data_IF_680220869431
#
_entry.id   IF_680220869431
#
_cell.length_a   1.000
_cell.length_b   1.000
_cell.length_c   1.000
_cell.angle_alpha   90.00
_cell.angle_beta   90.00
_cell.angle_gamma   90.00
#
_symmetry.space_group_name_H-M   'P 1'
#
loop_
_entity.id
_entity.type
_entity.pdbx_description
1 polymer ?
#
# COMPACT_ATOMS: atom_id res chain seq x y z
N UNK A 1 -25.36 -0.27 -8.25
CA UNK A 1 -24.65 -0.56 -7.32
C UNK A 1 -23.57 0.41 -7.29
N UNK A 2 -22.41 0.26 -6.55
CA UNK A 2 -21.59 1.33 -6.30
C UNK A 2 -20.16 0.40 -6.05
N UNK A 3 -19.30 0.55 -6.87
CA UNK A 3 -18.09 -0.42 -6.90
C UNK A 3 -16.97 -0.12 -8.05
N UNK A 4 -16.36 -0.58 -7.82
CA UNK A 4 -14.73 -0.32 -8.49
C UNK A 4 -14.76 -1.46 -9.56
N UNK A 5 -14.87 -0.65 -11.08
CA UNK A 5 -15.03 -1.20 -12.33
C UNK A 5 -12.79 -1.14 -12.79
N UNK A 6 -12.70 -2.70 -12.77
CA UNK A 6 -11.67 -2.79 -13.64
C UNK A 6 -11.21 -3.13 -14.80
N UNK A 7 -10.75 -3.07 -15.90
CA UNK A 7 -10.45 -3.34 -17.26
C UNK A 7 -8.63 -3.40 -17.19
N UNK A 8 -8.43 -4.75 -17.78
CA UNK A 8 -6.66 -5.05 -17.85
C UNK A 8 -6.47 -4.98 -19.11
N UNK A 9 -5.32 -5.04 -19.76
CA UNK A 9 -4.63 -4.98 -20.83
C UNK A 9 -6.06 -4.23 -22.29
N UNK A 10 -5.80 -5.40 -22.96
CA UNK A 10 -7.28 -5.34 -23.86
C UNK A 10 -7.42 -6.66 -23.79
N UNK A 11 -7.50 -6.87 -22.78
CA UNK A 11 -8.73 -7.97 -22.07
C UNK A 11 -10.10 -7.67 -22.42
N UNK A 12 -10.88 -7.40 -23.58
CA UNK A 12 -12.04 -7.24 -23.39
C UNK A 12 -13.44 -8.57 -23.07
N UNK A 13 -12.94 -9.49 -22.35
CA UNK A 13 -13.57 -10.61 -22.17
C UNK A 13 -14.68 -10.46 -20.96
N UNK A 14 -13.80 -9.38 -20.08
CA UNK A 14 -15.05 -9.01 -18.50
C UNK A 14 -14.28 -8.33 -18.03
N UNK A 15 -15.17 -6.59 -17.49
CA UNK A 15 -14.16 -5.86 -16.37
C UNK A 15 -14.81 -6.80 -15.47
N UNK A 16 -13.51 -6.26 -14.48
CA UNK A 16 -13.96 -6.67 -13.05
C UNK A 16 -14.49 -5.67 -12.36
N UNK A 17 -15.38 -6.37 -10.95
CA UNK A 17 -15.87 -5.63 -10.58
C UNK A 17 -15.49 -5.78 -8.88
N UNK A 18 -14.91 -4.56 -8.08
CA UNK A 18 -14.72 -4.79 -6.74
C UNK A 18 -15.97 -4.02 -6.09
N UNK A 19 -16.16 -4.98 -5.08
CA UNK A 19 -17.29 -4.38 -3.86
C UNK A 19 -16.76 -3.71 -3.01
N UNK A 20 -17.37 -2.49 -2.27
CA UNK A 20 -16.98 -1.76 -0.87
C UNK A 20 -16.18 -2.93 -0.02
N UNK A 21 -15.14 -2.55 0.29
CA UNK A 21 -14.16 -3.69 1.96
C UNK A 21 -13.76 -4.90 1.15
N UNK A 22 -13.80 -5.17 -0.38
CA UNK A 22 -13.03 -6.28 -1.03
C UNK A 22 -11.47 -5.50 -1.18
N UNK A 23 -10.70 -6.24 -1.46
CA UNK A 23 -9.46 -5.87 -1.41
C UNK A 23 -8.70 -7.38 -2.77
N UNK A 24 -8.60 -6.67 -4.17
CA UNK A 24 -8.30 -7.45 -4.85
C UNK A 24 -6.61 -7.22 -5.67
N UNK A 25 -6.08 -7.98 -6.24
CA UNK A 25 -4.71 -7.96 -6.84
C UNK A 25 -4.44 -8.32 -7.94
N UNK A 26 -4.47 -7.24 -9.21
CA UNK A 26 -4.06 -7.22 -10.52
C UNK A 26 -3.36 -7.20 -11.18
N UNK A 27 -2.80 -8.22 -11.84
CA UNK A 27 -1.42 -8.15 -13.07
C UNK A 27 -1.53 -7.46 -13.93
N UNK A 28 -0.92 -6.59 -14.92
CA UNK A 28 -1.13 -5.75 -16.14
C UNK A 28 -0.04 -5.78 -16.79
N UNK A 29 0.17 -6.37 -18.16
CA UNK A 29 1.59 -5.93 -19.05
C UNK A 29 1.19 -4.73 -19.77
N UNK A 30 0.55 -3.78 -19.64
CA UNK A 30 0.84 -2.74 -21.08
C UNK A 30 -0.60 -2.01 -20.16
N UNK A 31 -1.52 -2.29 -19.90
CA UNK A 31 -2.25 -1.40 -19.00
C UNK A 31 -3.31 -1.88 -18.17
N UNK A 32 -3.49 -0.74 -16.92
CA UNK A 32 -5.01 -1.16 -16.25
C UNK A 32 -5.89 0.05 -16.04
N UNK A 33 -7.06 0.07 -16.24
CA UNK A 33 -8.18 1.05 -16.22
C UNK A 33 -8.93 0.74 -15.41
N UNK A 34 -8.86 2.24 -14.08
CA UNK A 34 -9.86 2.07 -13.01
C UNK A 34 -10.52 2.80 -13.03
N UNK A 35 -12.16 2.66 -13.05
CA UNK A 35 -13.42 3.51 -12.91
C UNK A 35 -13.85 3.07 -11.70
N UNK A 36 -13.63 4.28 -10.60
CA UNK A 36 -14.05 3.89 -9.16
C UNK A 36 -15.70 4.88 -8.77
N UNK A 37 -16.53 4.02 -8.65
CA UNK A 37 -17.66 4.90 -7.89
C UNK A 37 -17.76 5.14 -6.16
N UNK A 38 -16.60 5.12 -5.70
CA UNK A 38 -16.78 4.75 -4.37
C UNK A 38 -15.90 5.96 -4.00
N UNK A 39 -16.59 6.54 -2.84
CA UNK A 39 -16.36 7.64 -1.83
C UNK A 39 -14.93 7.22 -1.68
N UNK A 40 -14.29 6.37 -0.87
CA UNK A 40 -12.83 5.93 -0.84
C UNK A 40 -12.24 5.03 -1.27
N UNK A 41 -10.99 4.72 -2.39
CA UNK A 41 -10.39 3.89 -3.08
C UNK A 41 -8.56 3.86 -2.30
N UNK A 42 -8.58 2.87 -2.37
CA UNK A 42 -7.31 3.16 -1.84
C UNK A 42 -6.31 2.12 -2.89
N UNK A 43 -5.33 2.62 -4.09
CA UNK A 43 -5.14 1.97 -4.90
C UNK A 43 -3.62 2.04 -4.62
N UNK A 44 -2.96 0.84 -4.92
CA UNK A 44 -1.53 0.38 -4.82
C UNK A 44 -0.79 -0.19 -6.11
N UNK A 45 0.52 0.42 -6.26
CA UNK A 45 1.22 0.13 -7.32
C UNK A 45 2.38 -0.56 -6.92
N UNK A 46 2.73 -1.60 -6.80
CA UNK A 46 3.69 -2.32 -6.44
C UNK A 46 3.90 -2.11 -4.64
N UNK A 47 3.53 -2.50 -3.83
CA UNK A 47 2.54 -1.96 -2.67
C UNK A 47 2.96 -0.22 -2.04
N UNK A 48 3.52 0.44 -3.03
CA UNK A 48 3.37 1.98 -2.88
C UNK A 48 2.07 2.39 -3.23
N UNK A 49 1.32 3.21 -1.60
CA UNK A 49 0.19 4.25 -2.35
C UNK A 49 0.03 5.12 -3.60
N UNK A 50 -0.61 4.56 -4.53
CA UNK A 50 -0.60 5.27 -5.96
C UNK A 50 -1.82 6.53 -6.24
N UNK A 51 -1.69 7.39 -6.56
CA UNK A 51 -2.09 8.89 -6.46
C UNK A 51 -3.61 8.70 -6.98
N UNK A 52 -4.68 8.30 -6.61
CA UNK A 52 -6.20 8.56 -7.15
C UNK A 52 -6.89 9.67 -7.36
N UNK A 53 -5.99 10.58 -7.03
CA UNK A 53 -6.67 12.34 -7.24
C UNK A 53 -6.27 12.49 -8.95
N UNK A 54 -5.69 12.30 -10.13
CA UNK A 54 -5.27 11.71 -11.04
C UNK A 54 -6.33 11.40 -12.12
N UNK A 55 -6.94 11.73 -12.17
CA UNK A 55 -7.98 11.22 -13.32
C UNK A 55 -8.28 11.73 -15.25
N UNK A 56 -8.45 10.72 -15.87
CA UNK A 56 -8.36 11.22 -16.75
C UNK A 56 -9.82 12.39 -17.33
N UNK A 57 -10.24 12.93 -18.61
CA UNK A 57 -11.36 13.72 -18.77
C UNK A 57 -13.04 12.85 -18.43
N UNK A 58 -12.97 11.27 -18.42
CA UNK A 58 -13.97 10.47 -17.79
C UNK A 58 -13.89 9.84 -16.69
N UNK A 59 -12.92 10.44 -15.77
CA UNK A 59 -13.06 10.00 -14.15
C UNK A 59 -12.25 8.89 -13.90
N UNK A 60 -12.12 8.00 -14.97
CA UNK A 60 -11.33 7.17 -14.84
C UNK A 60 -9.59 7.14 -14.70
N UNK A 61 -8.98 6.17 -13.37
CA UNK A 61 -7.62 6.30 -13.21
C UNK A 61 -6.75 4.91 -14.49
N UNK A 62 -5.92 5.82 -15.24
CA UNK A 62 -5.50 4.91 -16.34
C UNK A 62 -3.73 4.47 -15.57
N UNK A 63 -3.42 3.53 -15.79
CA UNK A 63 -2.01 3.16 -15.17
C UNK A 63 -1.34 1.82 -16.25
N UNK A 64 -0.27 3.10 -17.27
CA UNK A 64 0.15 2.45 -18.00
C UNK A 64 1.46 1.76 -17.69
N UNK A 65 2.27 1.45 -18.54
CA UNK A 65 3.49 0.75 -18.21
C UNK A 65 4.55 1.42 -17.86
N UNK A 66 4.46 2.23 -18.93
CA UNK A 66 5.28 3.84 -18.77
C UNK A 66 4.79 4.78 -17.52
N UNK A 67 3.81 4.48 -17.33
CA UNK A 67 3.44 5.94 -16.02
C UNK A 67 3.89 4.76 -14.85
N UNK A 68 3.77 3.62 -14.97
CA UNK A 68 4.52 3.06 -14.06
C UNK A 68 5.58 2.49 -13.83
N UNK A 69 6.41 2.75 -14.58
CA UNK A 69 8.07 2.77 -14.94
C UNK A 69 8.41 3.88 -14.02
N UNK A 70 7.77 5.21 -14.59
CA UNK A 70 8.27 6.23 -13.79
C UNK A 70 7.40 6.88 -12.64
N UNK A 71 6.35 6.16 -12.12
CA UNK A 71 6.61 6.23 -11.20
C UNK A 71 7.43 5.77 -10.17
N UNK A 72 7.69 4.35 -10.96
CA UNK A 72 9.06 3.47 -9.90
C UNK A 72 10.04 4.34 -9.97
N UNK A 73 10.42 5.00 -10.84
CA UNK A 73 11.75 6.08 -10.74
C UNK A 73 11.50 7.27 -9.92
N UNK A 74 10.43 7.52 -9.54
CA UNK A 74 10.10 8.97 -8.67
C UNK A 74 10.13 8.08 -7.27
N UNK A 75 10.25 6.88 -6.83
CA UNK A 75 10.34 6.08 -5.62
C UNK A 75 11.91 5.38 -5.27
N UNK A 76 12.35 5.70 -6.41
CA UNK A 76 13.82 5.88 -6.34
C UNK A 76 14.38 6.77 -6.38
N UNK A 77 14.38 7.93 -6.68
CA UNK A 77 14.86 9.62 -6.86
C UNK A 77 14.14 10.20 -5.05
N UNK A 78 12.89 10.02 -5.06
CA UNK A 78 12.67 10.29 -3.83
C UNK A 78 13.46 9.45 -2.38
N UNK A 79 14.27 10.57 -1.34
CA UNK A 79 14.68 9.82 -0.58
C UNK A 79 13.74 8.83 0.05
N UNK A 80 14.11 7.48 0.38
CA UNK A 80 13.23 6.47 1.58
C UNK A 80 12.91 7.06 2.52
N UNK A 81 12.10 8.53 2.79
CA UNK A 81 11.61 8.32 4.30
C UNK A 81 10.06 7.39 4.42
N UNK A 82 10.49 6.38 4.72
CA UNK A 82 10.17 5.36 5.52
C UNK A 82 9.77 6.43 6.81
N UNK A 83 8.02 6.63 7.30
CA UNK A 83 7.70 6.54 8.46
C UNK A 83 9.13 5.73 9.18
N UNK A 84 9.58 6.72 9.53
CA UNK A 84 10.81 5.51 11.37
C UNK A 84 8.97 5.28 11.92
N UNK A 85 8.49 4.22 12.47
CA UNK A 85 7.79 3.78 13.12
C UNK A 85 7.91 4.54 14.61
N UNK A 86 7.19 5.62 15.07
CA UNK A 86 7.51 6.40 16.28
C UNK A 86 8.15 5.88 17.24
N UNK A 87 9.11 6.26 18.45
CA UNK A 87 8.98 5.88 19.27
C UNK A 87 8.81 4.74 20.08
N UNK A 88 9.31 3.74 20.19
CA UNK A 88 8.75 2.71 21.47
C UNK A 88 10.38 2.80 22.57
N UNK A 89 9.65 3.49 23.75
CA UNK A 89 10.00 3.38 24.53
C UNK A 89 9.68 2.21 25.24
N UNK A 90 10.72 1.05 25.52
CA UNK A 90 10.69 -0.02 26.30
C UNK A 90 10.75 0.32 28.36
N UNK A 91 9.67 0.15 28.41
CA UNK A 91 10.04 0.47 29.85
C UNK A 91 9.96 -0.57 30.70
N UNK A 92 10.87 -1.08 31.11
CA UNK A 92 11.16 -2.51 31.73
C UNK A 92 10.91 -1.99 33.60
N UNK A 93 10.26 -3.08 34.02
CA UNK A 93 10.10 -2.95 35.54
C UNK A 93 11.76 -2.64 36.22
N UNK A 94 11.11 -1.31 37.01
CA UNK A 94 12.03 -0.50 38.26
C UNK A 94 13.05 -1.93 38.94
N UNK A 95 14.31 -1.32 38.53
CA UNK A 95 15.13 -2.06 39.49
C UNK A 95 15.00 -2.49 40.88
N UNK A 96 14.54 -3.36 41.06
CA UNK A 96 14.41 -3.75 42.22
C UNK A 96 15.55 -4.23 43.20
N UNK A 97 16.08 -3.52 43.93
CA UNK A 97 17.11 -3.69 45.10
C UNK A 97 16.75 -4.80 45.86
N UNK A 98 17.60 -5.54 46.11
CA UNK A 98 17.86 -6.39 47.30
C UNK A 98 17.53 -7.62 47.26
N UNK A 99 18.42 -8.99 47.08
CA UNK A 99 18.56 -10.00 48.10
C UNK A 99 20.00 -10.45 47.93
N UNK A 100 20.30 -9.82 49.62
CA UNK A 100 21.54 -10.48 50.27
C UNK A 100 22.03 -12.30 49.90
N UNK A 101 23.72 -12.21 50.05
CA UNK A 101 23.69 -12.94 50.84
C UNK A 101 23.62 -14.63 50.62
N UNK A 102 24.51 -15.34 50.48
CA UNK A 102 25.57 -16.41 51.08
C UNK A 102 26.21 -17.84 50.35
N UNK A 103 27.27 -17.73 50.27
CA UNK A 103 28.69 -18.60 49.81
C UNK A 103 27.77 -20.31 51.07
N UNK A 104 28.16 -21.08 49.65
CA UNK A 104 28.36 -22.38 50.37
C UNK A 104 29.48 -23.29 49.01
N UNK A 105 30.73 -23.55 50.34
CA UNK A 105 31.76 -24.16 49.57
C UNK A 105 31.30 -26.01 49.65
N UNK A 106 31.87 -26.68 49.61
CA UNK A 106 32.64 -27.88 49.44
C UNK A 106 34.12 -28.32 49.60
#
# INVERSE_FOLDING_TARGET
MAGVRVQQDDDLRRPYWIEPGEAQVFPFTRRITVENQLDSLQLFLEDYPYPTTQTNEEGRIIISRDTAEQFADTLREAPASFPTPSDTVRIGPPLGRTADTLVQSP
#
